data_IF_856331524127
#
_entry.id   IF_856331524127
#
_cell.length_a   1.000
_cell.length_b   1.000
_cell.length_c   1.000
_cell.angle_alpha   90.00
_cell.angle_beta   90.00
_cell.angle_gamma   90.00
#
_symmetry.space_group_name_H-M   'P 1'
#
loop_
_entity.id
_entity.type
_entity.pdbx_description
1 polymer ?
#
# COMPACT_ATOMS: atom_id res chain seq x y z
N UNK A 1 14.03 26.11 -5.85
CA UNK A 1 12.89 26.56 -4.87
C UNK A 1 13.67 26.38 -3.53
N UNK A 2 13.35 27.02 -2.46
CA UNK A 2 13.60 26.87 -1.07
C UNK A 2 12.40 26.06 -0.46
N UNK A 3 12.56 24.81 0.15
CA UNK A 3 11.13 23.91 0.48
C UNK A 3 11.15 24.33 2.01
N UNK A 4 12.22 25.08 2.48
CA UNK A 4 12.06 25.43 4.09
C UNK A 4 11.03 26.33 4.14
N UNK A 5 11.23 27.72 3.41
CA UNK A 5 10.92 28.81 3.35
C UNK A 5 9.54 28.46 3.06
N UNK A 6 9.15 27.75 2.13
CA UNK A 6 7.83 27.55 1.92
C UNK A 6 7.35 27.15 2.94
N UNK A 7 7.68 25.65 3.55
CA UNK A 7 6.91 25.14 4.67
C UNK A 7 6.42 26.33 5.37
N UNK A 8 7.73 26.66 5.99
CA UNK A 8 7.24 27.49 7.36
C UNK A 8 6.12 28.77 6.96
N UNK A 9 5.76 29.00 5.91
CA UNK A 9 5.15 29.91 5.56
C UNK A 9 3.49 29.51 5.51
N UNK A 10 3.61 28.27 5.73
CA UNK A 10 2.05 27.80 5.66
C UNK A 10 1.19 27.97 7.09
N UNK A 11 0.54 28.41 6.96
CA UNK A 11 -0.70 28.64 7.95
C UNK A 11 -0.28 27.54 9.26
N UNK A 12 -0.21 28.21 9.92
CA UNK A 12 0.26 27.31 11.45
C UNK A 12 0.70 26.33 11.41
N UNK A 13 2.19 26.64 10.31
CA UNK A 13 3.01 25.54 10.71
C UNK A 13 4.20 26.01 11.75
N UNK A 14 4.56 25.19 12.72
CA UNK A 14 4.97 25.10 13.80
C UNK A 14 6.35 23.70 14.04
N UNK A 15 7.85 24.12 14.49
CA UNK A 15 8.27 23.13 14.67
C UNK A 15 7.94 21.71 15.22
N UNK A 16 8.61 21.04 14.60
CA UNK A 16 7.70 19.38 15.43
C UNK A 16 9.18 18.92 16.24
N UNK A 17 8.15 18.63 17.48
CA UNK A 17 9.78 18.23 18.42
C UNK A 17 9.92 16.68 17.96
N UNK A 18 11.39 16.49 18.79
CA UNK A 18 11.92 15.22 18.34
C UNK A 18 12.21 14.97 16.98
N UNK A 19 11.94 15.93 15.54
CA UNK A 19 12.88 16.03 14.95
C UNK A 19 13.35 17.05 14.47
N UNK A 20 14.49 17.76 13.85
CA UNK A 20 15.50 18.71 13.28
C UNK A 20 14.50 18.88 12.12
N UNK A 21 14.65 20.37 11.55
CA UNK A 21 14.21 20.92 10.07
C UNK A 21 12.94 20.23 9.84
N UNK A 22 11.92 19.71 10.49
CA UNK A 22 10.14 19.46 10.54
C UNK A 22 9.29 20.58 11.42
N UNK A 23 8.18 19.69 11.01
CA UNK A 23 7.30 20.85 11.19
C UNK A 23 6.22 20.04 11.27
N UNK A 24 4.65 20.48 12.13
CA UNK A 24 3.81 20.09 12.13
C UNK A 24 2.34 21.51 11.55
N UNK A 25 1.67 20.87 10.53
CA UNK A 25 0.50 22.14 10.43
C UNK A 25 -0.83 21.28 10.38
N UNK A 26 -1.85 22.40 10.72
CA UNK A 26 -3.04 21.41 9.89
C UNK A 26 -4.22 22.47 9.15
N UNK A 27 -3.91 22.48 7.80
CA UNK A 27 -5.16 22.64 6.67
C UNK A 27 -6.81 22.72 7.35
N UNK A 28 -6.73 22.13 8.05
CA UNK A 28 -8.31 21.62 8.23
C UNK A 28 -8.59 20.93 9.33
N UNK A 29 -9.86 21.14 10.39
CA UNK A 29 -10.25 20.30 11.26
C UNK A 29 -10.15 18.70 11.12
N UNK A 30 -9.18 17.87 11.87
CA UNK A 30 -9.09 16.71 11.84
C UNK A 30 -8.35 16.42 10.94
N UNK A 31 -7.35 17.03 9.92
CA UNK A 31 -6.81 16.92 9.11
C UNK A 31 -4.95 17.64 9.82
N UNK A 32 -4.15 16.58 9.96
CA UNK A 32 -2.93 16.86 10.42
C UNK A 32 -1.93 16.72 9.22
N UNK A 33 -0.71 17.47 9.34
CA UNK A 33 0.16 17.60 8.44
C UNK A 33 1.47 17.56 9.21
N UNK A 34 2.76 16.33 8.55
CA UNK A 34 3.81 17.03 9.12
C UNK A 34 5.12 16.43 8.27
N UNK A 35 5.34 17.19 8.29
CA UNK A 35 6.69 17.06 6.96
C UNK A 35 7.89 17.24 7.89
N UNK A 36 9.14 17.08 7.08
CA UNK A 36 10.70 16.81 7.28
C UNK A 36 11.29 17.16 6.28
N UNK A 37 12.29 18.26 6.10
CA UNK A 37 12.95 18.45 5.04
C UNK A 37 13.78 17.03 5.03
N UNK A 38 14.09 16.58 3.23
CA UNK A 38 14.85 15.11 3.58
C UNK A 38 16.44 15.68 3.72
N UNK A 39 17.55 14.77 3.64
CA UNK A 39 18.78 14.71 4.40
C UNK A 39 19.53 16.02 3.44
N UNK A 40 19.48 16.16 1.99
CA UNK A 40 19.69 16.72 1.14
C UNK A 40 19.23 18.23 1.16
N UNK A 41 17.88 18.54 2.08
CA UNK A 41 16.96 19.79 1.83
C UNK A 41 16.42 19.82 0.62
N UNK A 42 16.13 19.37 -0.30
CA UNK A 42 15.61 19.58 -1.87
C UNK A 42 14.57 19.06 -1.78
N UNK A 43 13.85 18.25 -0.83
CA UNK A 43 12.24 17.73 -0.78
C UNK A 43 11.44 17.75 0.49
N UNK A 44 10.36 17.98 0.92
CA UNK A 44 9.41 18.01 1.70
C UNK A 44 8.96 16.11 1.67
N UNK A 45 9.45 15.32 2.78
CA UNK A 45 8.88 14.58 3.06
C UNK A 45 7.97 15.06 4.23
N UNK A 46 6.35 14.07 3.68
CA UNK A 46 5.43 14.36 4.27
C UNK A 46 4.57 13.48 4.67
N UNK A 47 3.78 13.11 5.79
CA UNK A 47 2.86 12.42 6.35
C UNK A 47 1.46 13.08 6.63
N UNK A 48 0.27 12.63 6.35
CA UNK A 48 -0.90 13.16 6.62
C UNK A 48 -1.52 12.08 7.52
N UNK A 49 -2.76 12.51 8.59
CA UNK A 49 -2.91 12.23 9.63
C UNK A 49 -4.66 12.52 9.01
N UNK A 50 -5.51 11.69 9.18
CA UNK A 50 -6.86 11.94 9.09
C UNK A 50 -7.73 11.79 10.31
N UNK A 51 -8.28 11.94 11.44
CA UNK A 51 -8.37 12.07 12.85
C UNK A 51 -7.92 10.74 13.42
N UNK A 52 -7.15 10.48 13.58
CA UNK A 52 -5.43 9.67 13.41
C UNK A 52 -4.40 10.06 13.99
N UNK A 53 -3.96 11.25 14.05
CA UNK A 53 -2.72 11.51 13.92
C UNK A 53 -2.07 11.38 15.49
N UNK A 54 -1.30 10.75 15.11
CA UNK A 54 0.07 10.22 16.57
C UNK A 54 1.28 11.28 16.05
N UNK A 55 1.69 12.34 16.77
CA UNK A 55 3.05 12.85 16.61
C UNK A 55 4.42 11.95 16.71
N UNK A 56 4.48 10.78 18.06
CA UNK A 56 5.29 9.87 18.07
C UNK A 56 5.51 8.84 16.74
N UNK A 57 4.81 8.46 15.84
CA UNK A 57 4.05 7.65 15.14
C UNK A 57 4.97 8.49 13.50
N UNK A 58 4.45 10.02 13.51
CA UNK A 58 5.03 10.74 12.42
C UNK A 58 6.46 11.16 12.98
N UNK A 59 6.30 11.72 13.72
CA UNK A 59 8.33 11.61 14.12
C UNK A 59 8.69 10.61 13.69
N UNK A 60 8.85 9.30 14.36
CA UNK A 60 9.53 8.00 13.63
C UNK A 60 9.60 7.85 12.29
N UNK A 61 8.34 7.96 11.86
CA UNK A 61 8.08 7.52 10.48
C UNK A 61 9.30 8.50 9.32
N UNK A 62 8.96 9.87 9.71
CA UNK A 62 9.66 10.82 9.12
C UNK A 62 11.02 10.91 9.02
N UNK A 63 11.49 10.61 10.74
CA UNK A 63 12.95 10.24 10.86
C UNK A 63 13.36 8.97 9.87
N UNK A 64 12.91 7.67 9.68
CA UNK A 64 12.81 6.92 9.28
C UNK A 64 12.99 6.94 7.59
N UNK A 65 12.13 7.79 7.22
CA UNK A 65 12.02 7.97 5.57
C UNK A 65 12.95 8.87 5.37
N UNK A 66 13.41 9.80 5.93
CA UNK A 66 14.62 11.12 5.56
C UNK A 66 16.34 10.09 5.53
N UNK A 67 15.99 8.92 6.86
CA UNK A 67 17.34 8.20 6.55
C UNK A 67 17.38 7.25 5.92
N UNK A 68 16.33 6.97 5.20
CA UNK A 68 16.15 6.28 3.96
C UNK A 68 15.96 6.06 2.68
N UNK A 69 15.89 7.42 2.16
CA UNK A 69 15.45 8.02 1.27
C UNK A 69 15.69 7.72 0.11
N UNK A 70 17.03 7.12 -0.32
CA UNK A 70 17.82 6.67 -1.44
C UNK A 70 16.80 5.17 -1.67
N UNK A 71 17.08 4.43 -0.66
CA UNK A 71 16.72 3.08 -0.45
C UNK A 71 15.11 2.93 -0.61
N UNK A 72 14.50 3.88 -0.04
CA UNK A 72 12.92 3.97 -0.27
C UNK A 72 12.50 4.09 -2.12
N UNK A 73 13.44 4.93 -2.84
CA UNK A 73 12.71 4.98 -3.73
C UNK A 73 13.59 4.27 -5.36
N UNK A 74 14.67 3.50 -4.84
CA UNK A 74 15.35 2.68 -5.27
C UNK A 74 14.88 2.07 -6.61
N UNK A 75 13.78 0.52 -5.90
CA UNK A 75 13.60 -0.40 -6.86
C UNK A 75 12.41 0.36 -7.44
N UNK A 76 11.33 1.26 -6.93
CA UNK A 76 10.27 1.69 -7.49
C UNK A 76 10.48 3.44 -7.31
N UNK A 77 10.23 3.96 -8.40
CA UNK A 77 10.37 5.54 -8.11
C UNK A 77 9.24 6.58 -8.08
N UNK A 78 8.19 5.58 -8.29
CA UNK A 78 6.39 6.04 -7.60
C UNK A 78 5.95 5.85 -6.42
N UNK A 79 6.08 4.30 -6.11
CA UNK A 79 5.76 4.12 -5.36
C UNK A 79 6.75 3.00 -3.95
N UNK A 80 7.56 3.36 -3.61
CA UNK A 80 8.49 3.06 -2.39
C UNK A 80 8.46 2.42 -2.06
N UNK A 81 8.72 1.30 -0.90
CA UNK A 81 8.56 0.98 0.11
C UNK A 81 10.11 0.55 0.98
N UNK A 82 10.21 0.44 2.27
CA UNK A 82 11.28 -0.07 2.74
C UNK A 82 10.55 -1.15 4.33
N UNK A 83 11.16 -1.89 4.14
CA UNK A 83 10.75 -2.98 5.60
C UNK A 83 11.78 -2.28 6.60
N UNK A 84 11.68 -2.64 7.68
CA UNK A 84 12.50 -2.96 8.95
C UNK A 84 12.21 -1.35 9.82
N UNK A 85 10.57 -1.11 9.97
CA UNK A 85 10.56 0.07 10.76
C UNK A 85 9.90 -0.41 11.96
N UNK A 86 10.34 0.26 13.19
CA UNK A 86 10.06 0.01 14.21
C UNK A 86 8.84 0.96 14.72
N UNK A 87 8.04 0.70 14.86
CA UNK A 87 6.94 2.05 15.01
C UNK A 87 7.32 2.18 16.91
N UNK A 88 6.63 3.06 17.59
CA UNK A 88 6.15 3.87 18.67
C UNK A 88 4.98 2.54 19.14
N UNK A 89 5.08 2.41 20.92
CA UNK A 89 4.40 1.35 21.02
C UNK A 89 2.68 1.51 20.90
N UNK A 90 2.20 0.48 20.91
CA UNK A 90 0.58 0.56 20.22
C UNK A 90 0.31 0.55 18.86
N UNK A 91 1.47 0.70 17.93
CA UNK A 91 1.54 0.49 16.71
C UNK A 91 2.19 -1.02 16.15
N UNK A 92 1.65 -1.20 15.03
CA UNK A 92 2.11 -2.63 14.51
C UNK A 92 2.64 -2.98 12.47
N UNK A 93 2.97 -1.35 12.04
CA UNK A 93 3.50 -1.18 10.92
C UNK A 93 5.00 -1.55 10.96
N UNK A 94 5.53 -2.39 10.25
CA UNK A 94 6.85 -3.00 10.38
C UNK A 94 7.58 -2.46 8.83
N UNK A 95 6.98 -1.45 7.70
CA UNK A 95 7.59 -0.66 7.00
C UNK A 95 6.97 0.76 6.89
N UNK A 96 7.87 1.83 6.31
CA UNK A 96 7.35 2.95 5.50
C UNK A 96 7.43 3.12 3.61
N UNK A 97 6.31 3.43 3.61
CA UNK A 97 6.10 3.53 1.76
C UNK A 97 6.52 5.51 1.83
N UNK A 98 7.20 5.44 0.70
CA UNK A 98 7.29 6.16 0.02
C UNK A 98 6.42 6.52 -1.45
N UNK A 99 5.97 7.79 -1.75
CA UNK A 99 4.91 8.02 -2.72
C UNK A 99 5.49 9.45 -3.60
N UNK A 100 5.77 9.44 -4.97
CA UNK A 100 5.99 10.28 -5.60
C UNK A 100 4.89 11.14 -6.20
N UNK A 101 4.81 12.30 -6.74
CA UNK A 101 3.99 13.46 -6.81
C UNK A 101 3.67 12.88 -7.92
N UNK A 102 4.24 12.66 -8.79
CA UNK A 102 3.08 11.39 -9.96
C UNK A 102 1.87 10.38 -9.45
N UNK A 103 1.96 10.62 -8.26
CA UNK A 103 1.30 9.49 -7.47
C UNK A 103 0.17 10.30 -6.74
N UNK A 104 0.52 11.07 -5.91
CA UNK A 104 -0.64 12.10 -4.95
C UNK A 104 -0.84 12.77 -5.44
N UNK A 105 -0.61 13.89 -6.12
CA UNK A 105 -0.81 14.70 -6.59
C UNK A 105 -1.41 16.46 -5.42
N UNK A 106 -0.38 16.11 -4.52
CA UNK A 106 -0.64 16.80 -3.56
C UNK A 106 -0.23 18.36 -4.13
N UNK A 107 -0.68 19.72 -3.46
CA UNK A 107 -0.47 21.11 -3.90
C UNK A 107 -0.60 21.41 -5.16
N UNK A 108 -1.18 20.27 -6.45
CA UNK A 108 -1.09 20.59 -7.59
C UNK A 108 -1.78 22.11 -8.17
N UNK A 109 -2.65 22.08 -7.20
CA UNK A 109 -3.93 23.48 -7.36
C UNK A 109 -3.36 24.69 -6.32
N UNK A 110 -2.54 24.72 -5.17
CA UNK A 110 -2.30 25.78 -4.39
C UNK A 110 -0.93 26.01 -4.66
N UNK A 111 0.17 24.93 -4.66
CA UNK A 111 0.91 25.08 -4.75
C UNK A 111 2.06 24.58 -5.78
N UNK A 112 1.95 24.30 -7.21
CA UNK A 112 2.31 23.72 -7.88
C UNK A 112 3.98 23.91 -8.17
N UNK A 113 4.58 24.83 -7.86
CA UNK A 113 5.96 24.62 -7.56
C UNK A 113 6.94 23.78 -6.42
N UNK A 114 5.85 23.71 -5.47
CA UNK A 114 5.66 22.67 -4.59
C UNK A 114 5.64 21.39 -4.73
N UNK A 115 5.06 20.88 -5.72
CA UNK A 115 4.42 19.44 -6.17
C UNK A 115 5.26 18.88 -6.19
N UNK A 116 6.74 19.25 -7.19
CA UNK A 116 7.34 18.00 -7.25
C UNK A 116 8.59 17.52 -6.68
N UNK A 117 8.65 18.20 -5.41
CA UNK A 117 9.51 18.47 -4.25
C UNK A 117 8.49 17.95 -2.94
N UNK A 118 7.61 17.04 -3.05
CA UNK A 118 6.70 16.70 -2.13
C UNK A 118 7.23 15.31 -2.32
N UNK A 119 7.38 14.28 -1.24
CA UNK A 119 7.60 12.74 -1.28
C UNK A 119 6.07 12.49 -0.06
N UNK A 120 5.42 11.86 -0.37
CA UNK A 120 4.69 11.75 0.72
C UNK A 120 5.11 10.42 1.24
N UNK A 121 4.91 10.05 2.83
CA UNK A 121 5.41 9.21 3.56
C UNK A 121 4.58 8.71 4.70
N UNK A 122 4.38 7.46 4.57
CA UNK A 122 3.40 6.98 6.04
C UNK A 122 3.89 5.81 5.83
N UNK A 123 3.51 5.28 7.49
CA UNK A 123 4.26 4.09 8.06
C UNK A 123 2.78 2.73 7.33
N UNK A 124 3.47 1.52 7.05
CA UNK A 124 3.00 1.00 6.19
C UNK A 124 3.08 -0.66 6.52
N UNK A 125 2.58 -1.39 5.75
CA UNK A 125 2.86 -3.13 5.93
C UNK A 125 3.88 -3.56 4.77
N UNK A 126 4.41 -4.49 5.22
CA UNK A 126 5.70 -5.09 4.05
C UNK A 126 4.59 -5.88 3.57
N UNK A 127 3.61 -6.25 3.67
CA UNK A 127 2.76 -6.99 2.59
C UNK A 127 2.05 -6.26 1.47
N UNK A 128 2.02 -5.15 1.74
CA UNK A 128 0.95 -4.34 0.58
C UNK A 128 1.64 -3.64 -0.89
N UNK A 129 3.10 -3.78 -0.76
CA UNK A 129 3.90 -3.44 -2.06
C UNK A 129 4.84 -4.72 -2.40
N UNK A 130 4.63 -4.72 -3.74
CA UNK A 130 5.39 -5.70 -4.65
C UNK A 130 7.26 -4.94 -4.64
N UNK A 131 6.56 -3.62 -4.28
CA UNK A 131 7.81 -2.66 -5.48
C UNK A 131 8.17 -2.61 -6.87
N UNK A 132 7.49 -3.14 -7.68
CA UNK A 132 7.67 -3.21 -8.93
C UNK A 132 5.93 -2.65 -9.99
N UNK A 133 5.19 -2.29 -8.63
CA UNK A 133 4.08 -1.25 -9.14
C UNK A 133 4.10 -0.62 -10.71
N UNK A 134 3.70 -0.61 -11.34
CA UNK A 134 3.95 0.28 -12.25
C UNK A 134 3.34 1.54 -12.02
N UNK A 135 3.07 3.10 -12.92
CA UNK A 135 2.89 4.06 -12.13
C UNK A 135 1.22 4.40 -12.27
N UNK A 136 0.19 2.86 -12.95
CA UNK A 136 -1.01 3.18 -12.79
C UNK A 136 -1.53 2.10 -11.50
N UNK A 137 -0.87 1.50 -11.40
CA UNK A 137 -0.77 -0.03 -9.88
C UNK A 137 -0.58 1.01 -8.84
N UNK A 138 0.45 1.66 -9.08
CA UNK A 138 0.43 2.56 -7.65
C UNK A 138 -0.33 3.57 -7.25
N UNK A 139 -0.90 4.69 -8.04
CA UNK A 139 -1.93 5.18 -8.14
C UNK A 139 -3.31 4.38 -7.28
N UNK A 140 -3.45 3.43 -8.26
CA UNK A 140 -4.70 2.43 -7.86
C UNK A 140 -4.12 2.06 -6.13
N UNK A 141 -3.35 1.56 -5.75
CA UNK A 141 -2.66 0.66 -4.42
C UNK A 141 -2.89 2.69 -4.22
N UNK A 142 -2.34 3.39 -3.95
CA UNK A 142 -2.55 3.97 -3.33
C UNK A 142 -3.75 5.14 -2.11
N UNK A 143 -5.07 4.80 -3.45
CA UNK A 143 -6.43 5.21 -3.63
C UNK A 143 -6.99 3.68 -2.75
N UNK A 144 -6.80 2.92 -2.35
CA UNK A 144 -7.09 1.45 -2.04
C UNK A 144 -6.27 1.80 -0.42
N UNK A 145 -4.97 2.29 -0.06
CA UNK A 145 -4.83 1.75 1.27
C UNK A 145 -5.12 2.51 2.20
N UNK A 146 -5.68 3.75 1.87
CA UNK A 146 -6.50 4.85 2.80
C UNK A 146 -4.98 5.46 3.97
N UNK A 147 -3.81 5.14 3.28
CA UNK A 147 -2.61 5.85 4.61
C UNK A 147 -2.81 6.55 4.83
N UNK A 148 -3.98 8.11 5.30
CA UNK A 148 -3.94 8.76 6.11
C UNK A 148 -4.42 8.29 7.22
N UNK A 149 -5.02 7.35 7.32
CA UNK A 149 -5.95 6.86 8.68
C UNK A 149 -4.87 5.58 9.45
N UNK A 150 -4.21 6.47 10.19
CA UNK A 150 -3.11 5.78 11.06
C UNK A 150 -2.89 4.89 12.28
N UNK A 151 -4.17 4.54 12.32
CA UNK A 151 -4.88 3.09 13.29
C UNK A 151 -5.49 1.65 12.27
N UNK A 152 -5.33 2.04 10.78
CA UNK A 152 -5.62 0.94 9.69
C UNK A 152 -4.77 -0.67 10.37
N UNK A 153 -5.87 -1.28 9.75
CA UNK A 153 -4.91 -2.98 9.64
C UNK A 153 -4.27 -2.50 8.65
N UNK A 154 -3.53 -3.98 8.21
CA UNK A 154 -2.92 -4.45 6.81
C UNK A 154 -3.85 -4.30 6.09
N UNK A 155 -3.19 -4.44 4.36
CA UNK A 155 -4.05 -4.58 3.06
C UNK A 155 -3.18 -5.10 2.14
N UNK A 156 -2.94 -6.11 2.53
CA UNK A 156 -2.19 -7.02 1.50
C UNK A 156 -2.07 -6.58 0.06
N UNK A 157 -1.33 -6.80 -0.56
CA UNK A 157 -0.54 -6.63 -2.25
C UNK A 157 -1.73 -7.77 -2.53
N UNK A 158 -3.04 -7.73 -2.94
CA UNK A 158 -3.70 -8.74 -4.11
C UNK A 158 -4.15 -8.38 -5.75
N UNK A 159 -3.29 -8.95 -6.51
CA UNK A 159 -4.23 -9.13 -8.01
C UNK A 159 -4.82 -10.06 -8.10
N UNK A 160 -6.06 -10.15 -8.72
CA UNK A 160 -6.83 -11.39 -9.05
C UNK A 160 -7.24 -11.29 -10.30
N UNK A 161 -7.87 -12.55 -10.80
CA UNK A 161 -9.05 -12.24 -11.87
C UNK A 161 -9.78 -13.70 -12.05
N UNK A 162 -10.51 -13.91 -12.31
CA UNK A 162 -11.47 -14.84 -12.40
C UNK A 162 -12.65 -15.00 -12.85
N UNK A 163 -13.47 -15.95 -13.01
CA UNK A 163 -14.58 -16.67 -13.95
C UNK A 163 -15.33 -17.22 -12.64
N UNK A 164 -16.89 -17.18 -12.44
CA UNK A 164 -17.65 -17.51 -11.78
C UNK A 164 -19.19 -18.11 -12.68
N UNK A 165 -19.32 -19.25 -12.50
CA UNK A 165 -20.09 -20.10 -13.80
C UNK A 165 -21.50 -19.87 -13.04
N UNK A 166 -21.38 -20.05 -11.89
CA UNK A 166 -22.60 -20.07 -10.54
C UNK A 166 -23.07 -18.75 -10.74
N UNK A 167 -22.36 -17.60 -10.33
CA UNK A 167 -23.40 -16.43 -10.34
C UNK A 167 -23.17 -15.35 -11.89
N UNK A 168 -22.18 -16.16 -12.75
CA UNK A 168 -22.10 -15.85 -13.82
C UNK A 168 -21.38 -14.42 -13.85
N UNK A 169 -20.62 -14.39 -12.93
CA UNK A 169 -19.36 -13.12 -13.08
C UNK A 169 -18.04 -13.42 -13.33
N UNK A 170 -17.17 -12.47 -13.87
CA UNK A 170 -15.84 -12.61 -14.11
C UNK A 170 -15.01 -11.04 -14.11
N UNK A 171 -14.04 -11.31 -14.18
CA UNK A 171 -12.97 -10.17 -14.54
C UNK A 171 -13.23 -10.06 -15.84
N UNK A 172 -13.13 -9.19 -16.26
CA UNK A 172 -13.02 -8.51 -17.97
C UNK A 172 -11.91 -8.38 -18.58
N UNK A 173 -11.05 -7.77 -17.83
CA UNK A 173 -9.77 -7.31 -18.26
C UNK A 173 -8.73 -9.12 -18.26
N UNK A 174 -7.91 -8.98 -19.24
CA UNK A 174 -7.07 -10.19 -19.75
C UNK A 174 -6.03 -10.57 -18.22
N UNK A 175 -5.44 -9.41 -17.39
CA UNK A 175 -4.76 -9.32 -16.40
C UNK A 175 -5.41 -9.77 -14.95
N UNK A 176 -4.67 -9.85 -14.09
CA UNK A 176 -5.32 -10.39 -12.76
C UNK A 176 -5.16 -8.40 -11.97
N UNK A 177 -6.40 -7.62 -11.84
CA UNK A 177 -6.29 -6.68 -11.01
C UNK A 177 -6.27 -6.17 -9.99
N UNK A 178 -5.82 -5.42 -8.96
CA UNK A 178 -5.95 -5.31 -7.65
C UNK A 178 -7.43 -5.38 -7.11
N UNK A 179 -7.62 -5.99 -5.85
CA UNK A 179 -8.69 -5.58 -5.20
C UNK A 179 -8.39 -6.37 -3.65
N UNK A 180 -9.21 -5.94 -2.40
CA UNK A 180 -9.58 -6.18 -1.12
C UNK A 180 -8.89 -7.97 -1.19
N UNK A 181 -8.38 -8.45 0.35
CA UNK A 181 -8.93 -9.59 0.02
C UNK A 181 -9.92 -10.49 0.59
N UNK A 182 -10.96 -9.58 1.69
CA UNK A 182 -12.57 -10.58 1.23
C UNK A 182 -12.81 -10.40 0.13
N UNK A 183 -12.59 -9.70 -1.43
CA UNK A 183 -13.15 -10.30 -2.57
C UNK A 183 -12.41 -11.66 -3.03
N UNK A 184 -11.74 -11.81 -2.59
CA UNK A 184 -11.14 -12.77 -3.00
C UNK A 184 -11.65 -14.51 -1.89
N UNK A 185 -12.27 -14.13 -0.65
CA UNK A 185 -12.64 -15.14 0.25
C UNK A 185 -14.03 -15.25 -0.23
N UNK A 186 -14.88 -14.03 -0.65
CA UNK A 186 -16.30 -14.12 -1.39
C UNK A 186 -16.09 -14.59 -2.30
N UNK A 187 -15.23 -15.01 -3.54
CA UNK A 187 -15.54 -15.67 -4.65
C UNK A 187 -15.21 -17.23 -4.53
N UNK A 188 -14.31 -17.36 -3.83
CA UNK A 188 -13.64 -18.88 -3.14
C UNK A 188 -15.44 -19.18 -2.55
N UNK A 189 -16.07 -18.49 -1.97
CA UNK A 189 -17.10 -19.05 -1.16
C UNK A 189 -18.37 -19.24 -2.39
N UNK A 190 -18.40 -18.21 -3.43
CA UNK A 190 -19.45 -18.27 -4.46
C UNK A 190 -18.83 -18.88 -5.37
N UNK A 191 -18.14 -20.15 -5.40
CA UNK A 191 -17.78 -20.55 -6.79
C UNK A 191 -17.88 -22.23 -6.25
N UNK A 192 -18.23 -22.67 -5.58
CA UNK A 192 -18.88 -24.13 -5.44
C UNK A 192 -19.84 -24.64 -5.99
N UNK A 193 -20.27 -25.70 -6.70
CA UNK A 193 -20.98 -26.21 -7.58
C UNK A 193 -21.06 -25.08 -9.06
N UNK A 194 -20.23 -24.56 -9.25
CA UNK A 194 -20.07 -24.14 -10.34
C UNK A 194 -19.04 -24.72 -11.01
N UNK A 195 -18.49 -25.76 -12.05
CA UNK A 195 -18.07 -26.55 -12.68
C UNK A 195 -17.31 -25.58 -13.89
N UNK A 196 -16.06 -25.46 -13.59
CA UNK A 196 -14.87 -24.68 -14.49
C UNK A 196 -15.36 -22.96 -13.94
N UNK A 197 -15.15 -23.26 -12.86
CA UNK A 197 -15.30 -21.77 -11.82
C UNK A 197 -13.77 -21.65 -11.56
N UNK A 198 -13.35 -20.55 -11.67
CA UNK A 198 -12.09 -20.38 -10.86
C UNK A 198 -11.77 -18.99 -10.18
N UNK A 199 -10.59 -18.83 -9.55
CA UNK A 199 -10.03 -18.12 -9.47
C UNK A 199 -8.27 -17.55 -9.46
N UNK A 200 -7.48 -16.94 -10.49
CA UNK A 200 -6.14 -17.12 -10.14
C UNK A 200 -5.90 -15.40 -9.05
N UNK A 201 -5.12 -15.46 -8.34
CA UNK A 201 -4.79 -14.51 -7.21
C UNK A 201 -2.76 -14.54 -7.21
N UNK A 202 -2.49 -13.38 -6.72
CA UNK A 202 -1.14 -12.47 -6.83
C UNK A 202 -0.91 -12.11 -5.56
N UNK A 203 0.10 -12.67 -5.20
CA UNK A 203 0.82 -11.53 -3.65
C UNK A 203 1.45 -10.86 -4.03
N UNK A 204 2.29 -10.42 -3.36
CA UNK A 204 3.17 -9.08 -3.63
C UNK A 204 4.91 -9.63 -3.85
N UNK A 205 5.02 -10.75 -3.90
CA UNK A 205 6.19 -11.42 -4.50
C UNK A 205 6.00 -11.99 -5.65
N UNK A 206 5.08 -12.14 -6.70
CA UNK A 206 4.65 -12.11 -8.07
C UNK A 206 4.32 -13.65 -8.18
N UNK A 207 3.95 -14.51 -6.62
CA UNK A 207 3.48 -16.06 -6.77
C UNK A 207 2.12 -16.31 -6.79
N UNK A 208 1.95 -17.01 -8.21
CA UNK A 208 0.61 -17.18 -8.59
C UNK A 208 -0.08 -18.24 -8.71
N UNK A 209 -0.97 -18.49 -7.13
CA UNK A 209 -1.75 -19.18 -7.75
C UNK A 209 -3.13 -19.05 -8.30
N UNK A 210 -3.58 -20.66 -8.99
CA UNK A 210 -5.15 -20.58 -9.19
C UNK A 210 -5.88 -22.17 -8.64
N UNK A 211 -7.00 -21.36 -7.87
CA UNK A 211 -8.26 -22.33 -7.13
C UNK A 211 -9.28 -22.77 -8.43
N UNK A 212 -9.67 -23.80 -9.02
CA UNK A 212 -10.76 -23.96 -9.83
C UNK A 212 -11.60 -25.00 -8.92
N UNK A 213 -12.45 -25.15 -9.57
CA UNK A 213 -13.85 -25.78 -8.82
C UNK A 213 -14.35 -27.07 -10.09
N UNK A 214 -14.10 -28.45 -9.86
CA UNK A 214 -14.33 -29.44 -10.60
C UNK A 214 -14.91 -30.58 -10.00
N UNK A 215 -15.86 -30.04 -9.10
CA UNK A 215 -16.47 -31.50 -8.36
C UNK A 215 -16.12 -31.39 -6.75
N UNK A 216 -14.39 -31.23 -6.99
CA UNK A 216 -14.23 -30.63 -5.56
C UNK A 216 -13.15 -29.45 -5.84
N UNK A 217 -12.52 -28.75 -4.83
CA UNK A 217 -11.81 -27.67 -5.14
C UNK A 217 -10.27 -28.04 -5.12
N UNK A 218 -9.62 -27.60 -6.25
CA UNK A 218 -7.87 -27.78 -6.44
C UNK A 218 -7.74 -26.52 -6.53
N UNK A 219 -6.36 -26.71 -6.34
CA UNK A 219 -5.67 -25.19 -6.25
C UNK A 219 -3.80 -25.57 -6.43
N UNK A 220 -4.03 -24.81 -7.62
CA UNK A 220 -1.95 -24.84 -8.20
C UNK A 220 -1.38 -23.96 -7.85
N UNK A 221 0.12 -23.80 -7.70
CA UNK A 221 1.16 -23.00 -8.13
C UNK A 221 0.83 -22.42 -9.84
N UNK A 222 0.75 -21.72 -9.82
CA UNK A 222 0.47 -21.26 -11.11
C UNK A 222 1.74 -20.91 -12.10
N UNK A 223 2.82 -20.34 -11.22
CA UNK A 223 3.83 -19.76 -11.99
C UNK A 223 4.83 -21.01 -12.75
N UNK A 224 4.70 -21.94 -12.17
CA UNK A 224 5.08 -23.18 -13.07
C UNK A 224 4.12 -23.81 -13.85
N UNK A 225 4.30 -23.54 -15.44
CA UNK A 225 3.34 -24.94 -15.51
C UNK A 225 3.66 -26.30 -15.23
N UNK A 226 4.09 -26.29 -14.29
CA UNK A 226 4.28 -27.91 -13.60
C UNK A 226 3.70 -27.93 -12.44
N UNK A 227 2.99 -27.21 -11.69
CA UNK A 227 2.20 -27.30 -10.68
C UNK A 227 0.75 -27.79 -10.08
N UNK A 228 1.02 -28.86 -9.97
CA UNK A 228 0.59 -30.14 -9.80
C UNK A 228 -0.51 -30.06 -8.79
N UNK A 229 -2.14 -29.75 -9.88
CA UNK A 229 -3.40 -29.55 -8.68
C UNK A 229 -3.65 -29.98 -7.66
N UNK A 230 -3.33 -29.77 -6.44
CA UNK A 230 -4.05 -30.52 -4.84
C UNK A 230 -5.41 -30.25 -4.66
N UNK A 231 -5.72 -31.47 -4.68
CA UNK A 231 -7.30 -31.41 -3.71
C UNK A 231 -7.16 -30.79 -2.36
N UNK A 232 -8.44 -29.79 -2.45
CA UNK A 232 -8.61 -29.35 -0.45
C UNK A 232 -10.11 -29.27 -0.71
N UNK A 233 -10.29 -28.83 0.71
CA UNK A 233 -11.33 -27.96 1.24
C UNK A 233 -11.72 -26.89 1.18
N UNK A 234 -13.24 -25.92 1.34
CA UNK A 234 -13.20 -24.55 0.69
C UNK A 234 -12.21 -23.98 2.00
N UNK A 235 -12.66 -24.05 3.60
CA UNK A 235 -12.12 -23.65 4.72
C UNK A 235 -9.90 -23.88 4.71
N UNK A 236 -9.92 -24.75 4.19
CA UNK A 236 -8.21 -24.95 4.08
C UNK A 236 -8.03 -23.51 2.61
N UNK A 237 -8.26 -24.18 1.58
CA UNK A 237 -8.10 -23.07 0.78
C UNK A 237 -8.13 -21.44 1.12
N UNK A 238 -9.28 -20.68 1.70
CA UNK A 238 -9.08 -19.62 2.62
C UNK A 238 -8.29 -19.41 3.19
N UNK A 239 -8.04 -20.44 4.14
CA UNK A 239 -6.72 -19.95 4.77
C UNK A 239 -5.47 -20.05 4.42
N UNK A 240 -5.48 -21.21 3.35
CA UNK A 240 -4.09 -20.69 2.55
C UNK A 240 -4.11 -19.85 1.44
N UNK A 241 -5.13 -19.37 1.35
CA UNK A 241 -5.30 -18.00 0.44
C UNK A 241 -4.90 -16.69 1.04
N UNK A 242 -5.86 -16.95 2.21
CA UNK A 242 -5.43 -15.76 3.40
C UNK A 242 -3.70 -16.00 3.60
N UNK A 243 -2.95 -17.04 4.14
CA UNK A 243 -1.62 -17.01 4.33
C UNK A 243 -1.05 -16.39 3.66
N UNK A 244 -1.36 -16.86 2.50
CA UNK A 244 -0.08 -16.09 1.35
C UNK A 244 -0.09 -14.96 0.85
N UNK A 245 -1.37 -13.99 1.42
CA UNK A 245 -1.16 -12.38 1.21
C UNK A 245 -0.43 -11.90 1.75
N UNK A 246 -0.13 -12.42 3.47
CA UNK A 246 0.73 -11.47 4.68
C UNK A 246 1.53 -12.35 4.67
N UNK A 247 2.41 -12.70 3.68
CA UNK A 247 3.74 -13.03 3.62
C UNK A 247 4.89 -12.20 2.94
#
# INVERSE_FOLDING_TARGET
MDVRAVVTSFRGAEPLPGLPDSWHWSPAPGIDFAGALSADGKRLLQLSGRKSYDRNLAVSTLRFARDHEDALFARNPFLGSRDGFEPPAGHRFDAVVGIAPEVHRFYRVENPDLTPHVRLTFPAYSCEFSGDETLDEAVTRYRMLRLNHLGREPLPFLKMRYANTRTRGKSTNPGRGFTEPVRLVEELRLMEDGTGSFVEFENRHGDVWRAEWHGAWFVADWNTQNGTPRETGLDELVEFATAKLYV
#
